data_IF_118285765480
#
_entry.id   IF_118285765480
#
_cell.length_a   1.000
_cell.length_b   1.000
_cell.length_c   1.000
_cell.angle_alpha   90.00
_cell.angle_beta   90.00
_cell.angle_gamma   90.00
#
_symmetry.space_group_name_H-M   'P 1'
#
loop_
_entity.id
_entity.type
_entity.pdbx_description
1 polymer ?
#
# COMPACT_ATOMS: atom_id res chain seq x y z
N UNK A 1 -7.42 -15.14 31.29
CA UNK A 1 -6.66 -13.96 31.68
C UNK A 1 -6.84 -13.21 30.69
N UNK A 2 -7.44 -11.90 30.24
CA UNK A 2 -7.52 -11.15 28.74
C UNK A 2 -6.37 -11.02 27.89
N UNK A 3 -6.27 -10.74 26.78
CA UNK A 3 -5.31 -10.43 26.30
C UNK A 3 -4.72 -9.32 26.53
N UNK A 4 -5.46 -8.51 26.93
CA UNK A 4 -5.11 -6.53 27.32
C UNK A 4 -4.38 -7.44 28.99
N UNK A 5 -4.31 -8.53 30.10
CA UNK A 5 -3.90 -8.14 31.06
C UNK A 5 -2.37 -8.74 30.37
N UNK A 6 -2.01 -9.92 29.89
CA UNK A 6 -0.87 -10.24 29.16
C UNK A 6 -0.40 -9.16 28.68
N UNK A 7 -0.81 -8.39 27.86
CA UNK A 7 0.15 -7.14 27.19
C UNK A 7 0.80 -6.39 28.77
N UNK A 8 -0.29 -5.75 29.65
CA UNK A 8 0.63 -4.91 30.41
C UNK A 8 1.24 -5.77 31.34
N UNK A 9 1.99 -6.80 31.91
CA UNK A 9 2.72 -7.68 32.15
C UNK A 9 4.15 -7.34 31.34
N UNK A 10 4.03 -7.40 30.16
CA UNK A 10 4.64 -7.65 29.14
C UNK A 10 5.32 -6.37 28.54
N UNK A 11 4.58 -4.98 28.88
CA UNK A 11 5.13 -3.78 28.59
C UNK A 11 5.81 -3.36 29.74
N UNK A 12 6.23 -3.87 30.82
CA UNK A 12 7.04 -3.89 31.60
C UNK A 12 8.24 -4.72 31.52
N UNK A 13 8.29 -5.30 30.70
CA UNK A 13 9.77 -6.24 30.47
C UNK A 13 11.02 -5.64 31.24
N UNK A 14 11.26 -4.76 31.47
CA UNK A 14 12.60 -4.10 31.99
C UNK A 14 12.25 -4.59 33.69
N UNK A 15 11.38 -4.61 34.51
CA UNK A 15 10.77 -4.73 35.67
C UNK A 15 11.11 -6.12 35.84
N UNK A 16 10.16 -7.44 34.80
CA UNK A 16 10.49 -8.83 35.24
C UNK A 16 12.16 -8.89 34.60
N UNK A 17 13.10 -8.41 33.63
CA UNK A 17 14.02 -8.55 33.35
C UNK A 17 15.30 -8.55 35.01
N UNK A 18 14.58 -7.65 35.39
CA UNK A 18 15.45 -7.07 36.95
C UNK A 18 15.19 -7.66 37.95
N UNK A 19 14.03 -8.40 38.03
CA UNK A 19 13.53 -9.35 38.69
C UNK A 19 13.87 -10.31 38.64
N UNK A 20 14.09 -11.25 37.75
CA UNK A 20 14.74 -12.46 36.89
C UNK A 20 15.94 -12.28 37.21
N UNK A 21 16.51 -11.16 37.25
CA UNK A 21 18.47 -11.14 37.20
C UNK A 21 19.14 -11.18 38.65
N UNK A 22 17.75 -10.13 39.73
CA UNK A 22 17.73 -10.15 40.64
C UNK A 22 18.20 -11.39 41.98
N UNK A 23 16.79 -12.23 40.82
CA UNK A 23 16.46 -13.78 41.59
C UNK A 23 18.02 -14.59 41.02
N UNK A 24 18.28 -14.34 40.06
CA UNK A 24 19.25 -15.13 39.67
C UNK A 24 20.89 -15.23 40.96
N UNK A 25 20.74 -13.35 41.24
CA UNK A 25 22.58 -13.37 41.76
C UNK A 25 22.02 -14.18 42.90
N UNK A 26 20.77 -14.10 43.44
CA UNK A 26 20.13 -14.55 45.25
C UNK A 26 20.41 -16.23 45.09
N UNK A 27 19.83 -16.38 44.20
CA UNK A 27 20.14 -18.21 44.06
C UNK A 27 21.88 -18.53 43.71
N UNK A 28 22.64 -17.58 43.01
CA UNK A 28 24.00 -18.00 43.22
C UNK A 28 24.84 -17.56 44.59
N UNK A 29 24.31 -16.39 45.32
CA UNK A 29 24.85 -15.92 46.40
C UNK A 29 24.46 -17.39 47.76
N UNK A 30 23.22 -18.01 47.66
CA UNK A 30 22.76 -18.73 48.35
C UNK A 30 23.67 -20.25 48.11
N UNK A 31 23.97 -20.56 46.59
CA UNK A 31 24.39 -21.98 46.41
C UNK A 31 26.34 -21.46 47.24
N UNK A 32 26.78 -20.53 47.10
CA UNK A 32 28.20 -20.05 47.57
C UNK A 32 28.03 -20.47 49.03
N UNK A 33 26.87 -19.74 49.67
CA UNK A 33 27.15 -20.11 50.71
C UNK A 33 26.90 -21.53 51.17
N UNK A 34 26.06 -22.34 50.94
CA UNK A 34 25.62 -23.69 50.96
C UNK A 34 27.27 -24.34 50.44
N UNK A 35 27.98 -24.09 49.66
CA UNK A 35 28.89 -24.73 49.04
C UNK A 35 30.42 -24.46 50.48
N UNK A 36 29.88 -23.34 51.69
CA UNK A 36 31.09 -23.20 52.38
C UNK A 36 30.49 -24.42 53.45
N UNK A 37 29.23 -24.08 53.68
CA UNK A 37 28.98 -25.28 54.64
C UNK A 37 28.84 -26.57 54.90
N UNK A 38 28.82 -27.42 53.44
CA UNK A 38 29.44 -28.59 52.83
C UNK A 38 30.83 -28.88 52.84
N UNK A 39 31.86 -27.50 52.64
CA UNK A 39 33.08 -27.17 52.04
C UNK A 39 33.50 -28.52 50.91
N UNK A 40 32.48 -28.76 50.07
CA UNK A 40 32.48 -28.76 48.54
C UNK A 40 33.59 -27.88 47.53
N UNK A 41 34.69 -28.23 47.02
CA UNK A 41 35.44 -27.36 46.71
C UNK A 41 34.95 -27.22 44.75
N UNK A 42 34.02 -28.09 44.70
CA UNK A 42 33.65 -28.05 43.31
C UNK A 42 32.24 -26.87 43.33
N UNK A 43 31.40 -27.20 44.26
CA UNK A 43 30.27 -26.33 44.25
C UNK A 43 31.17 -24.23 44.55
N UNK A 44 31.79 -24.76 44.98
CA UNK A 44 32.53 -23.24 45.15
C UNK A 44 33.14 -22.73 44.03
N UNK A 45 33.54 -23.53 43.37
CA UNK A 45 33.78 -23.18 41.88
C UNK A 45 32.80 -22.35 40.81
N UNK A 46 31.65 -23.75 41.40
CA UNK A 46 30.59 -23.53 40.35
C UNK A 46 29.88 -22.18 40.39
N UNK A 47 29.24 -22.26 42.02
CA UNK A 47 29.47 -20.37 42.53
C UNK A 47 30.13 -19.47 41.95
N UNK A 48 31.47 -19.36 42.16
CA UNK A 48 32.43 -18.53 41.35
C UNK A 48 31.84 -18.16 40.11
N UNK A 49 31.81 -19.68 38.78
CA UNK A 49 31.32 -18.83 37.85
C UNK A 49 30.09 -18.63 37.13
N UNK A 50 29.07 -18.67 37.83
CA UNK A 50 27.71 -17.92 37.97
C UNK A 50 27.56 -16.86 38.56
N UNK A 51 28.59 -16.58 39.54
CA UNK A 51 28.55 -15.29 39.75
C UNK A 51 29.18 -14.44 38.30
N UNK A 52 29.87 -14.24 38.20
CA UNK A 52 30.77 -13.89 36.81
C UNK A 52 30.32 -13.70 35.78
N UNK A 53 28.87 -14.75 35.43
CA UNK A 53 28.04 -15.16 34.28
C UNK A 53 26.83 -14.36 34.43
N UNK A 54 26.34 -13.86 35.76
CA UNK A 54 25.46 -13.06 36.22
C UNK A 54 25.39 -11.62 35.73
N UNK A 55 26.90 -11.48 36.02
CA UNK A 55 27.61 -9.86 36.02
C UNK A 55 27.53 -9.63 34.80
N UNK A 56 28.34 -10.80 33.76
CA UNK A 56 28.80 -10.49 32.47
C UNK A 56 26.77 -10.37 31.37
N UNK A 57 25.85 -11.06 32.10
CA UNK A 57 24.36 -10.86 31.51
C UNK A 57 24.00 -9.84 31.98
N UNK A 58 24.22 -9.34 33.17
CA UNK A 58 23.75 -7.27 33.34
C UNK A 58 24.49 -6.47 32.36
N UNK A 59 25.96 -6.62 32.17
CA UNK A 59 26.33 -6.03 31.29
C UNK A 59 25.97 -6.39 29.59
N UNK A 60 25.30 -7.31 29.36
CA UNK A 60 24.77 -8.05 27.97
C UNK A 60 23.65 -7.41 27.97
N UNK A 61 22.43 -7.20 28.66
CA UNK A 61 21.35 -6.31 29.19
C UNK A 61 21.66 -5.05 28.99
N UNK A 62 22.13 -4.09 29.38
CA UNK A 62 22.71 -2.80 29.37
C UNK A 62 23.27 -2.53 28.27
N UNK A 63 24.07 -2.71 27.25
CA UNK A 63 24.11 -2.65 26.06
C UNK A 63 23.53 -3.31 25.52
N UNK A 64 22.32 -4.05 25.05
CA UNK A 64 21.36 -4.12 24.40
C UNK A 64 20.57 -2.95 24.25
N UNK A 65 20.21 -2.72 25.23
CA UNK A 65 19.42 -1.16 25.92
C UNK A 65 19.76 -0.12 25.00
N UNK A 66 21.04 -0.05 25.34
CA UNK A 66 21.79 1.22 24.76
C UNK A 66 21.86 0.94 23.25
N UNK A 67 22.37 0.00 22.86
CA UNK A 67 22.42 -0.74 21.67
C UNK A 67 21.18 -0.25 20.41
N UNK A 68 19.53 -0.74 21.36
CA UNK A 68 18.41 -0.43 20.73
C UNK A 68 18.16 0.91 20.62
N UNK A 69 18.31 2.04 21.41
CA UNK A 69 17.95 3.13 21.64
C UNK A 69 19.32 4.21 20.85
N UNK A 70 20.14 3.76 20.45
CA UNK A 70 20.83 4.30 18.93
C UNK A 70 20.41 3.70 17.53
N UNK A 71 20.12 2.39 17.36
CA UNK A 71 19.07 1.97 16.34
C UNK A 71 18.29 2.97 16.42
N UNK A 72 17.31 2.91 17.28
CA UNK A 72 16.12 3.62 16.78
C UNK A 72 16.67 5.18 16.65
N UNK A 73 17.43 6.01 17.32
CA UNK A 73 18.08 7.37 16.82
C UNK A 73 18.66 7.19 15.70
N UNK A 74 19.60 6.19 15.09
CA UNK A 74 19.76 6.70 13.73
C UNK A 74 18.83 6.19 13.13
N UNK A 75 18.10 5.42 13.07
CA UNK A 75 16.64 5.00 11.82
C UNK A 75 16.04 6.21 11.84
N UNK A 76 15.95 7.06 12.73
CA UNK A 76 15.13 8.42 12.91
C UNK A 76 15.73 9.48 12.00
N UNK A 77 17.13 9.38 12.16
CA UNK A 77 17.87 10.64 11.23
C UNK A 77 18.00 10.31 10.10
N UNK A 78 18.05 8.71 9.45
CA UNK A 78 17.81 8.66 8.23
C UNK A 78 16.76 8.76 7.39
N UNK A 79 15.40 8.50 8.04
CA UNK A 79 14.16 9.05 7.83
C UNK A 79 14.12 10.44 7.28
N UNK A 80 14.63 11.49 7.61
CA UNK A 80 14.64 12.99 8.15
C UNK A 80 13.93 13.75 9.08
N UNK A 81 13.57 12.58 10.07
CA UNK A 81 13.46 13.12 11.31
C UNK A 81 11.91 11.82 11.67
N UNK A 82 11.93 11.78 12.95
CA UNK A 82 10.67 10.79 13.26
C UNK A 82 9.97 11.82 14.19
N UNK A 83 8.48 11.71 14.29
CA UNK A 83 7.80 12.34 15.03
C UNK A 83 8.25 12.18 16.01
N UNK A 84 7.90 13.49 16.99
CA UNK A 84 8.41 13.25 18.92
C UNK A 84 7.60 11.92 19.05
N UNK A 85 8.27 11.04 19.95
CA UNK A 85 6.89 10.15 20.80
C UNK A 85 6.75 9.38 19.58
N UNK A 86 7.26 8.80 17.92
CA UNK A 86 6.96 7.35 17.48
C UNK A 86 8.53 6.76 17.62
N UNK A 87 7.97 5.81 17.64
CA UNK A 87 9.34 4.46 17.53
C UNK A 87 9.61 4.42 16.02
N UNK A 88 10.51 4.01 15.64
CA UNK A 88 10.37 3.95 14.61
C UNK A 88 9.57 2.01 14.20
N UNK A 89 9.14 1.15 14.56
CA UNK A 89 8.34 0.63 13.93
C UNK A 89 6.70 1.48 13.71
N UNK A 90 6.55 2.06 14.21
CA UNK A 90 5.54 3.10 14.20
C UNK A 90 5.56 3.69 12.76
N UNK A 91 6.56 3.85 12.30
CA UNK A 91 7.44 4.73 10.94
C UNK A 91 7.30 3.29 9.74
N UNK A 92 7.74 2.14 9.82
CA UNK A 92 7.53 1.19 9.32
C UNK A 92 6.22 1.03 9.03
N UNK A 93 5.39 0.24 10.34
CA UNK A 93 3.85 0.60 9.90
C UNK A 93 3.30 1.22 9.59
N UNK A 94 3.65 2.76 9.26
CA UNK A 94 2.43 3.86 8.58
C UNK A 94 3.13 3.62 7.11
N UNK A 95 4.43 3.57 6.62
CA UNK A 95 4.87 3.23 5.32
C UNK A 95 4.05 2.11 4.78
N UNK A 96 3.90 0.83 5.20
CA UNK A 96 3.49 -0.58 4.89
C UNK A 96 1.54 -0.12 4.96
N UNK A 97 1.16 0.83 5.62
CA UNK A 97 -0.33 0.97 6.20
C UNK A 97 -0.34 1.94 4.79
N UNK A 98 0.30 2.76 4.13
CA UNK A 98 0.41 3.80 3.10
C UNK A 98 0.21 3.05 1.69
N UNK A 99 1.44 1.98 1.61
CA UNK A 99 1.38 0.99 0.78
C UNK A 99 -0.23 0.11 0.25
N UNK A 100 -0.86 -0.32 1.60
CA UNK A 100 -1.85 -1.34 1.69
C UNK A 100 -2.84 -0.30 1.06
N UNK A 101 -3.35 1.16 1.81
CA UNK A 101 -4.68 1.92 1.19
C UNK A 101 -4.50 2.24 0.16
N UNK A 102 -3.63 2.31 -0.52
CA UNK A 102 -3.31 2.71 -2.39
C UNK A 102 -3.33 2.00 -2.77
N UNK A 103 -2.68 0.50 -2.49
CA UNK A 103 -3.31 -0.72 -2.92
C UNK A 103 -4.83 -0.76 -2.90
N UNK A 104 -4.97 -0.64 -2.03
CA UNK A 104 -6.87 -1.01 -2.07
C UNK A 104 -7.45 -0.04 -2.51
N UNK A 105 -7.31 1.41 -2.86
CA UNK A 105 -8.33 2.48 -3.59
C UNK A 105 -7.80 1.80 -5.10
N UNK A 106 -6.69 1.28 -5.66
CA UNK A 106 -6.53 1.00 -6.83
C UNK A 106 -7.49 0.13 -7.46
N UNK A 107 -7.63 -1.17 -6.23
CA UNK A 107 -8.23 -3.04 -6.52
C UNK A 107 -9.44 -2.20 -6.56
N UNK A 108 -10.05 -1.29 -5.73
CA UNK A 108 -11.61 -0.73 -6.00
C UNK A 108 -11.75 -0.45 -6.96
N UNK A 109 -10.68 1.12 -7.86
CA UNK A 109 -10.54 1.72 -8.89
C UNK A 109 -11.26 0.65 -10.22
N UNK A 110 -10.28 -0.43 -9.72
CA UNK A 110 -10.12 -1.52 -11.04
C UNK A 110 -11.74 -2.14 -10.71
N UNK A 111 -12.09 -2.31 -9.35
CA UNK A 111 -13.01 -3.35 -9.71
C UNK A 111 -15.14 -2.77 -10.21
N UNK A 112 -14.74 -1.43 -9.77
CA UNK A 112 -15.90 -0.23 -10.22
C UNK A 112 -15.73 -0.49 -11.92
N UNK A 113 -14.54 -0.57 -12.27
CA UNK A 113 -14.51 -0.29 -13.96
C UNK A 113 -14.54 -2.38 -14.67
N UNK A 114 -14.07 -3.02 -14.05
CA UNK A 114 -14.34 -4.29 -14.48
C UNK A 114 -15.93 -4.96 -14.40
N UNK A 115 -16.67 -4.32 -13.55
CA UNK A 115 -17.90 -4.40 -13.12
C UNK A 115 -18.65 -3.65 -14.97
N UNK A 116 -18.15 -2.37 -15.29
CA UNK A 116 -18.66 -1.51 -15.85
C UNK A 116 -18.45 -2.17 -17.40
N UNK A 117 -17.57 -3.10 -17.49
CA UNK A 117 -17.29 -3.51 -18.65
C UNK A 117 -17.77 -4.83 -18.82
N UNK A 118 -17.67 -5.65 -17.87
CA UNK A 118 -18.40 -6.97 -17.51
C UNK A 118 -20.15 -6.56 -18.10
N UNK A 119 -20.72 -5.75 -17.93
CA UNK A 119 -21.69 -5.07 -17.67
C UNK A 119 -22.00 -4.94 -19.59
N UNK A 120 -21.05 -4.49 -19.94
CA UNK A 120 -21.47 -4.18 -21.26
C UNK A 120 -20.94 -5.40 -22.12
N UNK A 121 -19.70 -5.83 -22.02
CA UNK A 121 -19.98 -7.48 -22.64
C UNK A 121 -21.03 -8.23 -22.41
N UNK A 122 -21.97 -8.21 -21.54
CA UNK A 122 -22.90 -9.22 -20.84
C UNK A 122 -24.15 -8.33 -21.78
N UNK A 123 -24.42 -6.95 -22.22
CA UNK A 123 -25.18 -7.03 -22.90
C UNK A 123 -24.99 -6.99 -24.61
N UNK A 124 -23.70 -6.76 -24.73
CA UNK A 124 -22.87 -7.46 -26.41
C UNK A 124 -23.68 -8.64 -27.07
N UNK A 125 -23.88 -9.59 -26.30
CA UNK A 125 -23.90 -10.67 -26.29
C UNK A 125 -25.97 -10.32 -26.81
N UNK A 126 -26.87 -9.50 -26.32
CA UNK A 126 -27.90 -9.15 -26.39
C UNK A 126 -28.14 -8.79 -28.03
N UNK A 127 -26.85 -7.78 -28.23
CA UNK A 127 -27.13 -6.71 -29.25
C UNK A 127 -26.27 -7.28 -30.49
N UNK A 128 -26.47 -8.53 -31.35
CA UNK A 128 -25.79 -8.87 -32.49
C UNK A 128 -26.48 -8.50 -33.51
N UNK A 129 -25.90 -7.33 -34.21
CA UNK A 129 -26.45 -7.33 -35.24
C UNK A 129 -26.49 -8.08 -36.54
N UNK A 130 -27.25 -8.56 -37.32
CA UNK A 130 -26.91 -9.09 -38.61
C UNK A 130 -27.13 -8.71 -39.63
N UNK A 131 -26.25 -8.23 -40.96
CA UNK A 131 -26.83 -7.65 -42.22
C UNK A 131 -26.27 -8.93 -43.06
N UNK A 132 -27.58 -9.35 -43.46
CA UNK A 132 -27.47 -10.01 -44.52
C UNK A 132 -28.64 -10.05 -45.44
N UNK A 133 -28.16 -9.95 -47.34
CA UNK A 133 -29.64 -9.69 -48.28
C UNK A 133 -30.14 -10.89 -47.74
N UNK A 134 -31.33 -10.29 -47.64
CA UNK A 134 -32.64 -10.84 -47.55
C UNK A 134 -33.56 -11.03 -46.41
N UNK A 135 -32.26 -10.40 -44.95
CA UNK A 135 -33.15 -10.29 -43.79
C UNK A 135 -34.08 -9.06 -43.24
N UNK A 136 -35.43 -8.76 -43.48
CA UNK A 136 -35.99 -7.46 -43.30
C UNK A 136 -36.64 -8.08 -41.58
N UNK A 137 -35.36 -7.69 -40.82
CA UNK A 137 -36.13 -7.07 -39.36
C UNK A 137 -35.72 -8.30 -38.57
N UNK A 138 -34.97 -9.06 -38.44
CA UNK A 138 -34.98 -10.33 -37.41
C UNK A 138 -33.49 -9.56 -36.54
N UNK A 139 -34.52 -8.55 -35.70
CA UNK A 139 -33.58 -8.23 -34.41
C UNK A 139 -34.11 -9.36 -33.22
N UNK A 140 -32.68 -9.95 -32.52
CA UNK A 140 -32.28 -10.92 -31.73
C UNK A 140 -32.15 -12.52 -32.28
N UNK A 141 -31.18 -12.65 -32.18
CA UNK A 141 -30.80 -14.37 -31.64
C UNK A 141 -31.14 -15.39 -32.74
N UNK A 142 -30.46 -15.99 -33.77
CA UNK A 142 -30.25 -16.69 -34.42
C UNK A 142 -31.42 -16.49 -35.81
N UNK A 143 -30.94 -15.87 -36.82
CA UNK A 143 -31.47 -15.87 -37.88
C UNK A 143 -30.33 -16.66 -38.91
N UNK A 144 -30.58 -17.68 -39.08
CA UNK A 144 -29.56 -18.57 -39.86
C UNK A 144 -29.32 -17.68 -41.41
N UNK A 145 -28.68 -17.06 -41.39
CA UNK A 145 -28.27 -16.51 -43.09
C UNK A 145 -27.30 -17.38 -43.51
N UNK A 146 -27.19 -18.05 -44.70
CA UNK A 146 -26.26 -18.74 -45.34
C UNK A 146 -25.23 -18.03 -45.86
N UNK A 147 -25.29 -16.81 -45.88
CA UNK A 147 -24.12 -15.74 -46.06
C UNK A 147 -24.78 -14.05 -45.32
N UNK A 148 -23.63 -14.34 -43.82
CA UNK A 148 -24.31 -13.27 -43.10
C UNK A 148 -23.07 -12.51 -42.45
N UNK A 149 -22.98 -11.28 -42.51
CA UNK A 149 -21.96 -10.43 -41.90
C UNK A 149 -21.90 -10.16 -40.52
N UNK A 150 -21.93 -10.84 -39.63
CA UNK A 150 -21.90 -10.39 -37.82
C UNK A 150 -20.69 -9.60 -37.09
N UNK A 151 -21.70 -8.51 -37.05
CA UNK A 151 -20.49 -7.13 -36.74
C UNK A 151 -20.89 -7.05 -34.88
N UNK A 152 -19.89 -7.63 -34.19
CA UNK A 152 -19.89 -7.50 -32.94
C UNK A 152 -19.43 -6.21 -32.70
N UNK A 153 -20.41 -5.27 -32.02
CA UNK A 153 -19.72 -3.79 -31.93
C UNK A 153 -19.77 -3.92 -30.38
N UNK A 154 -18.95 -4.93 -29.54
CA UNK A 154 -18.41 -4.73 -28.57
C UNK A 154 -17.25 -5.63 -28.26
N UNK A 155 -16.99 -6.39 -29.65
CA UNK A 155 -15.56 -7.14 -30.01
C UNK A 155 -14.79 -6.99 -28.42
N UNK A 156 -14.37 -5.57 -28.77
CA UNK A 156 -13.15 -4.77 -28.45
C UNK A 156 -13.16 -4.99 -26.53
N UNK A 157 -14.10 -4.94 -25.99
CA UNK A 157 -14.59 -4.89 -24.50
C UNK A 157 -13.78 -6.37 -24.14
N UNK A 158 -14.43 -7.42 -24.62
CA UNK A 158 -13.99 -8.64 -24.25
C UNK A 158 -12.50 -8.81 -23.77
N UNK A 159 -11.85 -8.07 -24.63
CA UNK A 159 -10.29 -8.07 -24.40
C UNK A 159 -9.96 -7.32 -23.29
N UNK A 160 -10.72 -6.20 -22.69
CA UNK A 160 -10.20 -5.22 -21.98
C UNK A 160 -10.50 -5.80 -20.60
N UNK A 161 -12.38 -6.51 -20.89
CA UNK A 161 -12.27 -7.45 -19.51
C UNK A 161 -11.65 -8.80 -19.04
N UNK A 162 -10.82 -9.55 -19.99
CA UNK A 162 -9.96 -10.47 -19.98
C UNK A 162 -8.82 -9.94 -19.18
N UNK A 163 -7.99 -8.96 -19.58
CA UNK A 163 -7.10 -8.05 -18.97
C UNK A 163 -7.50 -7.29 -17.65
N UNK A 164 -8.54 -7.08 -17.71
CA UNK A 164 -8.46 -6.68 -15.71
C UNK A 164 -8.90 -7.61 -15.12
N UNK A 165 -9.94 -8.65 -15.66
CA UNK A 165 -9.96 -9.65 -14.59
C UNK A 165 -8.18 -10.74 -14.01
N UNK A 166 -7.51 -10.56 -15.19
CA UNK A 166 -6.09 -11.15 -15.09
C UNK A 166 -5.33 -9.98 -13.91
N UNK A 167 -5.52 -8.96 -14.18
CA UNK A 167 -5.19 -7.62 -13.29
C UNK A 167 -5.69 -8.09 -11.81
N UNK A 168 -6.94 -8.22 -11.58
CA UNK A 168 -7.16 -8.75 -10.21
C UNK A 168 -6.60 -9.97 -9.65
N UNK A 169 -6.42 -10.95 -10.39
CA UNK A 169 -5.91 -12.22 -9.86
C UNK A 169 -4.25 -12.27 -9.57
N UNK A 170 -3.89 -11.30 -10.08
CA UNK A 170 -2.50 -10.29 -9.55
C UNK A 170 -2.43 -9.74 -8.28
N UNK A 171 -3.39 -8.92 -8.11
CA UNK A 171 -3.90 -7.83 -7.40
C UNK A 171 -4.19 -8.11 -6.05
N UNK A 172 -4.97 -9.07 -5.89
CA UNK A 172 -5.26 -9.61 -4.91
C UNK A 172 -4.30 -10.49 -3.66
N UNK A 173 -3.37 -11.30 -4.20
CA UNK A 173 -2.19 -11.33 -3.39
C UNK A 173 -1.62 -10.40 -3.14
N UNK A 174 -1.46 -9.37 -3.98
CA UNK A 174 -0.46 -8.71 -3.45
C UNK A 174 -0.50 -8.01 -2.29
N UNK A 175 -2.07 -7.38 -2.37
CA UNK A 175 -2.80 -6.74 -1.17
C UNK A 175 -3.09 -7.95 0.16
N UNK A 176 -3.04 -8.87 0.10
CA UNK A 176 -3.06 -10.09 1.34
C UNK A 176 -1.21 -10.24 1.56
N UNK A 177 -0.43 -10.24 1.00
CA UNK A 177 0.80 -9.81 1.18
C UNK A 177 1.21 -8.56 2.05
N UNK A 178 0.68 -7.58 1.57
CA UNK A 178 0.69 -5.77 2.63
C UNK A 178 -0.41 -6.41 3.84
N UNK A 179 -1.20 -6.98 4.22
CA UNK A 179 -1.92 -7.59 4.95
C UNK A 179 -1.09 -8.27 6.41
N UNK A 180 -0.40 -9.47 5.46
CA UNK A 180 0.15 -9.84 6.33
C UNK A 180 1.42 -9.61 7.06
N UNK A 181 2.12 -8.58 6.06
CA UNK A 181 3.26 -7.77 6.28
C UNK A 181 2.84 -6.71 7.71
N UNK A 182 1.42 -5.79 7.51
CA UNK A 182 0.92 -5.24 8.62
C UNK A 182 1.09 -6.34 9.62
N UNK A 183 0.61 -6.97 9.91
CA UNK A 183 -0.02 -8.11 10.70
C UNK A 183 1.27 -8.56 11.44
N UNK A 184 2.51 -8.94 10.91
CA UNK A 184 3.62 -9.46 11.12
C UNK A 184 4.20 -8.17 12.10
N UNK A 185 3.94 -7.27 11.50
CA UNK A 185 5.07 -5.67 12.24
C UNK A 185 4.25 -5.65 13.80
N UNK A 186 2.65 -5.66 13.94
CA UNK A 186 2.22 -5.44 15.18
C UNK A 186 2.43 -6.26 15.77
N UNK A 187 2.56 -7.76 15.32
CA UNK A 187 2.68 -9.00 16.23
C UNK A 187 4.38 -8.95 16.76
N UNK A 188 4.84 -8.19 16.09
CA UNK A 188 6.38 -8.35 16.49
C UNK A 188 6.30 -7.14 17.75
N UNK A 189 5.80 -6.41 17.21
CA UNK A 189 5.52 -4.57 18.32
C UNK A 189 5.11 -5.82 19.50
N UNK A 190 3.52 -6.33 19.55
CA UNK A 190 2.62 -6.16 20.76
C UNK A 190 3.14 -7.29 21.39
N UNK A 191 3.58 -8.43 20.50
CA UNK A 191 3.90 -9.68 21.85
C UNK A 191 4.77 -10.67 21.32
N UNK A 192 5.83 -10.34 20.09
CA UNK A 192 6.67 -11.27 19.90
C UNK A 192 8.34 -10.82 20.55
N UNK A 193 8.45 -9.17 20.11
CA UNK A 193 9.36 -8.69 21.13
C UNK A 193 9.30 -8.91 22.75
N UNK A 194 8.96 -8.75 23.81
CA UNK A 194 8.62 -8.32 24.63
C UNK A 194 8.32 -10.32 25.19
N UNK A 195 7.67 -10.85 25.00
CA UNK A 195 7.61 -12.39 25.08
C UNK A 195 9.06 -13.33 24.88
N UNK A 196 9.77 -13.03 24.14
CA UNK A 196 11.37 -13.55 23.57
C UNK A 196 12.04 -12.80 24.13
N UNK A 197 12.38 -11.35 24.81
CA UNK A 197 13.54 -10.69 25.36
C UNK A 197 13.18 -11.89 26.70
N UNK A 198 12.40 -11.25 27.52
CA UNK A 198 11.74 -11.52 28.59
C UNK A 198 12.36 -13.16 29.00
N UNK A 199 11.75 -14.29 27.67
CA UNK A 199 11.99 -15.51 28.18
C UNK A 199 13.45 -16.04 27.82
N UNK A 200 13.81 -14.92 26.56
CA UNK A 200 15.48 -15.34 26.71
C UNK A 200 16.08 -15.09 27.56
N UNK A 201 15.94 -14.20 29.05
CA UNK A 201 16.58 -13.57 29.78
C UNK A 201 16.32 -14.74 30.89
N UNK A 202 15.36 -15.11 31.23
CA UNK A 202 14.74 -15.98 32.23
C UNK A 202 15.45 -16.99 31.74
N UNK A 203 15.47 -17.71 30.62
CA UNK A 203 16.48 -18.59 30.43
C UNK A 203 17.72 -18.47 30.48
N UNK A 204 18.22 -17.59 30.66
CA UNK A 204 19.92 -17.25 30.52
C UNK A 204 20.28 -17.45 31.95
N UNK A 205 19.38 -17.62 32.83
CA UNK A 205 19.36 -17.83 34.76
C UNK A 205 19.69 -19.18 34.69
N UNK A 206 19.48 -20.37 33.91
CA UNK A 206 19.74 -21.85 33.93
C UNK A 206 20.77 -22.23 32.81
N UNK A 207 21.69 -23.03 33.44
CA UNK A 207 22.92 -22.98 32.87
C UNK A 207 22.81 -24.53 31.73
N UNK A 208 21.49 -24.71 31.79
CA UNK A 208 21.30 -26.11 30.24
C UNK A 208 20.66 -25.31 29.49
N UNK A 209 20.06 -24.19 29.91
CA UNK A 209 19.45 -22.97 28.29
C UNK A 209 19.88 -21.92 28.32
N UNK A 210 20.64 -21.69 28.67
CA UNK A 210 21.41 -20.41 28.19
C UNK A 210 21.74 -20.12 27.31
N UNK A 211 22.46 -21.30 26.46
CA UNK A 211 22.58 -21.05 25.07
C UNK A 211 21.61 -20.38 24.33
N UNK A 212 20.25 -21.44 24.37
CA UNK A 212 18.91 -20.99 23.96
C UNK A 212 18.44 -19.72 24.39
N UNK A 213 18.52 -19.33 25.64
CA UNK A 213 18.77 -17.58 26.08
C UNK A 213 19.39 -16.66 24.90
N UNK A 214 20.63 -17.27 24.87
CA UNK A 214 21.54 -16.17 24.04
C UNK A 214 20.54 -15.84 22.59
N UNK A 215 20.38 -16.98 22.21
CA UNK A 215 19.60 -16.76 20.49
C UNK A 215 18.64 -16.55 20.73
N UNK A 216 17.17 -16.66 21.88
CA UNK A 216 15.93 -15.78 21.97
C UNK A 216 16.30 -14.15 21.85
N UNK A 217 17.24 -14.11 22.59
CA UNK A 217 17.43 -12.54 23.22
C UNK A 217 17.88 -11.89 21.52
N UNK A 218 19.37 -12.50 20.94
CA UNK A 218 19.38 -11.91 18.93
C UNK A 218 18.04 -12.44 18.39
N UNK A 219 17.25 -13.30 18.37
CA UNK A 219 15.95 -13.07 17.84
C UNK A 219 14.96 -11.70 17.96
N UNK A 220 14.84 -11.68 19.38
CA UNK A 220 13.97 -10.33 19.58
C UNK A 220 14.38 -9.10 19.12
N UNK A 221 16.10 -9.15 19.45
CA UNK A 221 16.57 -7.81 19.46
C UNK A 221 16.45 -7.72 17.44
N UNK A 222 16.51 -8.52 16.81
CA UNK A 222 17.11 -8.14 15.23
C UNK A 222 15.19 -8.26 14.13
N UNK A 223 14.58 -9.02 15.05
CA UNK A 223 13.25 -8.43 14.72
C UNK A 223 12.42 -7.62 15.23
N UNK A 224 12.74 -6.38 16.31
CA UNK A 224 12.61 -5.39 16.64
C UNK A 224 13.28 -3.95 15.93
N UNK A 225 14.69 -4.31 15.79
CA UNK A 225 15.09 -3.38 15.44
C UNK A 225 15.79 -3.55 13.56
N UNK A 226 16.31 -4.38 13.19
CA UNK A 226 16.18 -4.57 12.01
C UNK A 226 15.48 -4.65 11.17
N UNK A 227 14.61 -5.81 11.27
CA UNK A 227 13.33 -6.08 10.24
C UNK A 227 12.46 -4.52 9.85
N UNK A 228 12.27 -3.66 11.08
CA UNK A 228 11.33 -1.99 10.28
C UNK A 228 11.94 -1.31 10.21
N UNK A 229 13.55 -1.52 10.58
CA UNK A 229 14.51 -0.32 9.74
C UNK A 229 14.90 -0.84 8.75
N UNK A 230 14.90 -2.01 8.03
CA UNK A 230 14.94 -2.01 6.43
C UNK A 230 13.48 -1.65 5.59
N UNK A 231 12.24 -1.61 6.48
CA UNK A 231 11.43 -1.42 6.01
C UNK A 231 11.39 0.12 5.62
N UNK A 232 12.09 0.93 6.61
CA UNK A 232 12.40 2.31 6.64
C UNK A 232 13.29 2.83 5.85
N UNK A 233 14.00 2.24 5.34
CA UNK A 233 15.09 2.18 4.43
C UNK A 233 14.94 2.14 3.15
N UNK A 234 14.38 0.71 2.41
CA UNK A 234 13.67 0.88 1.90
C UNK A 234 12.12 1.27 1.09
N UNK A 235 11.79 2.36 1.95
CA UNK A 235 10.67 3.19 1.66
C UNK A 235 11.41 4.54 1.22
N UNK A 236 12.00 4.56 1.90
CA UNK A 236 12.99 5.85 1.34
C UNK A 236 13.58 6.09 0.22
N UNK A 237 14.36 4.53 -0.83
CA UNK A 237 14.58 4.50 -1.46
C UNK A 237 13.55 4.15 -2.40
N UNK A 238 12.49 3.60 -2.59
CA UNK A 238 11.31 3.78 -3.21
C UNK A 238 10.87 4.79 -3.97
N UNK A 239 11.16 5.84 -3.27
CA UNK A 239 10.58 7.38 -2.80
C UNK A 239 9.01 7.15 -3.86
N UNK A 240 8.45 5.96 -2.74
CA UNK A 240 6.72 6.29 -3.12
C UNK A 240 6.10 7.30 -3.36
N UNK A 241 7.11 9.19 -2.78
CA UNK A 241 6.46 10.21 -3.16
C UNK A 241 5.73 9.77 -4.43
N UNK A 242 4.38 10.17 -4.52
CA UNK A 242 3.26 10.14 -5.57
C UNK A 242 4.56 11.33 -6.46
N UNK A 243 5.10 11.25 -7.16
CA UNK A 243 4.67 11.83 -8.67
C UNK A 243 3.35 11.73 -8.70
N UNK A 244 2.32 12.96 -8.03
CA UNK A 244 1.28 13.21 -8.10
C UNK A 244 0.96 12.37 -9.22
N UNK A 245 -0.02 11.42 -9.36
CA UNK A 245 -0.33 11.21 -10.38
C UNK A 245 -1.55 12.39 -10.25
N UNK A 246 -1.58 13.08 -10.60
CA UNK A 246 -2.63 14.41 -10.95
C UNK A 246 -3.79 13.68 -11.58
N UNK A 247 -4.36 12.90 -10.68
CA UNK A 247 -6.40 12.64 -11.01
C UNK A 247 -6.13 14.55 -11.10
N UNK A 248 -6.85 14.62 -11.78
CA UNK A 248 -7.50 15.85 -11.96
C UNK A 248 -8.44 15.18 -11.30
N UNK A 249 -8.45 16.27 -10.41
CA UNK A 249 -9.77 16.54 -9.38
C UNK A 249 -10.33 16.82 -10.52
N UNK A 250 -12.12 15.80 -9.83
CA UNK A 250 -12.96 15.70 -10.57
C UNK A 250 -14.02 16.42 -10.98
N UNK A 251 -13.57 17.88 -11.67
CA UNK A 251 -13.56 18.47 -12.85
C UNK A 251 -13.37 17.97 -13.97
N UNK A 252 -14.07 16.71 -14.18
CA UNK A 252 -14.57 16.05 -15.23
C UNK A 252 -15.49 16.68 -15.38
N UNK A 253 -16.24 17.22 -15.58
CA UNK A 253 -17.37 18.46 -15.46
C UNK A 253 -16.70 19.28 -16.81
N UNK A 254 -16.19 19.32 -16.94
CA UNK A 254 -15.93 20.54 -18.32
C UNK A 254 -15.50 19.96 -19.73
N UNK A 255 -14.59 18.48 -19.87
CA UNK A 255 -14.21 17.51 -20.46
C UNK A 255 -15.06 16.78 -21.50
N UNK A 256 -16.51 16.86 -21.64
CA UNK A 256 -17.14 15.96 -22.49
C UNK A 256 -16.63 16.46 -24.05
N UNK A 257 -15.96 16.04 -24.59
CA UNK A 257 -16.38 15.22 -26.33
C UNK A 257 -17.72 15.38 -25.95
N UNK A 258 -18.67 16.19 -26.31
CA UNK A 258 -19.77 15.56 -27.22
C UNK A 258 -19.19 15.14 -28.10
N UNK A 259 -19.83 13.92 -28.88
CA UNK A 259 -20.14 13.84 -29.95
C UNK A 259 -21.59 14.05 -30.61
N UNK A 260 -21.17 15.29 -30.89
CA UNK A 260 -22.22 15.94 -31.80
C UNK A 260 -22.56 14.92 -32.98
N UNK A 261 -23.72 14.51 -32.89
CA UNK A 261 -24.06 14.22 -34.19
C UNK A 261 -24.31 15.21 -35.48
N UNK A 262 -23.08 15.34 -35.70
CA UNK A 262 -22.90 16.58 -36.86
C UNK A 262 -23.03 15.90 -38.08
N UNK A 263 -24.89 15.84 -38.25
CA UNK A 263 -25.01 15.31 -39.65
C UNK A 263 -26.28 15.88 -39.51
N UNK A 264 -27.01 16.52 -39.25
CA UNK A 264 -28.33 17.51 -39.04
C UNK A 264 -28.33 18.25 -40.03
N UNK A 265 -27.98 18.60 -41.49
CA UNK A 265 -28.19 18.86 -42.71
C UNK A 265 -29.52 19.25 -42.51
N UNK A 266 -30.03 20.60 -42.49
CA UNK A 266 -31.50 21.13 -42.33
C UNK A 266 -31.98 20.59 -44.04
N UNK A 267 -32.15 19.68 -43.95
CA UNK A 267 -33.16 19.50 -45.30
C UNK A 267 -35.01 19.82 -44.66
N UNK A 268 -35.11 20.78 -45.29
CA UNK A 268 -36.65 21.53 -44.65
C UNK A 268 -37.06 20.67 -46.10
N UNK A 269 -37.78 19.43 -45.60
CA UNK A 269 -38.51 18.53 -46.55
C UNK A 269 -39.40 17.30 -45.20
N UNK A 270 -40.32 18.08 -45.22
CA UNK A 270 -41.12 17.15 -44.19
C UNK A 270 -41.26 15.65 -44.75
N UNK A 271 -40.43 14.57 -44.25
CA UNK A 271 -40.54 13.58 -43.91
C UNK A 271 -40.83 12.69 -42.45
N UNK A 272 -41.87 11.96 -42.22
CA UNK A 272 -42.15 11.94 -40.91
C UNK A 272 -40.96 10.58 -40.39
N UNK A 273 -40.13 10.31 -41.20
CA UNK A 273 -39.00 9.21 -40.76
C UNK A 273 -37.97 9.19 -40.35
N UNK A 274 -37.45 10.54 -40.16
CA UNK A 274 -36.12 10.51 -39.22
C UNK A 274 -35.91 9.58 -38.04
N UNK A 275 -34.78 9.06 -38.33
CA UNK A 275 -34.35 7.59 -37.67
C UNK A 275 -34.37 8.32 -35.74
N UNK A 276 -34.86 8.01 -35.16
CA UNK A 276 -35.19 8.11 -33.89
C UNK A 276 -33.73 7.80 -33.09
N UNK A 277 -33.02 9.16 -32.84
CA UNK A 277 -32.21 9.11 -31.75
C UNK A 277 -32.64 9.08 -30.08
N UNK A 278 -34.00 8.28 -30.09
CA UNK A 278 -34.24 8.33 -28.57
C UNK A 278 -34.44 6.91 -27.97
N UNK A 279 -33.29 6.78 -26.75
CA UNK A 279 -33.05 6.00 -25.96
C UNK A 279 -31.64 5.17 -26.17
N UNK A 280 -30.69 5.58 -25.50
CA UNK A 280 -30.53 5.24 -24.10
C UNK A 280 -29.79 6.08 -23.39
N UNK A 281 -30.41 7.11 -22.45
CA UNK A 281 -30.12 7.69 -21.61
C UNK A 281 -29.31 7.35 -20.26
N UNK A 282 -29.58 5.95 -20.10
CA UNK A 282 -29.60 4.98 -18.83
C UNK A 282 -28.12 4.26 -19.07
N UNK A 283 -27.98 3.82 -20.23
CA UNK A 283 -26.67 3.60 -20.69
C UNK A 283 -25.40 4.01 -20.97
N UNK A 284 -25.62 5.32 -21.01
CA UNK A 284 -24.83 6.31 -20.93
C UNK A 284 -23.65 6.88 -19.69
N UNK A 285 -24.84 6.99 -18.27
CA UNK A 285 -24.81 7.63 -17.29
C UNK A 285 -24.29 6.73 -16.63
N UNK A 286 -24.89 4.99 -16.59
CA UNK A 286 -24.01 3.73 -16.25
C UNK A 286 -22.29 3.69 -16.75
N UNK A 287 -21.92 4.26 -17.86
CA UNK A 287 -20.34 4.03 -18.66
C UNK A 287 -20.07 5.11 -18.29
N UNK A 288 -20.08 6.13 -17.95
CA UNK A 288 -19.40 8.05 -17.31
C UNK A 288 -19.90 8.06 -16.28
N UNK A 289 -19.33 7.74 -14.93
CA UNK A 289 -18.97 8.04 -13.66
C UNK A 289 -19.46 9.83 -13.53
N UNK A 290 -20.22 10.33 -13.26
CA UNK A 290 -20.21 11.76 -13.12
C UNK A 290 -21.09 12.60 -14.69
N UNK A 291 -21.73 11.47 -15.53
CA UNK A 291 -22.82 12.23 -16.62
C UNK A 291 -24.00 12.98 -15.41
N UNK A 292 -24.41 13.85 -15.57
CA UNK A 292 -25.77 14.62 -14.76
C UNK A 292 -26.74 13.69 -15.60
N UNK A 293 -27.72 13.02 -14.49
CA UNK A 293 -29.08 12.54 -15.12
C UNK A 293 -29.75 13.27 -15.74
N UNK A 294 -29.87 14.52 -15.59
CA UNK A 294 -30.41 15.61 -15.95
C UNK A 294 -30.46 15.50 -18.03
N UNK A 295 -30.72 14.71 -18.60
CA UNK A 295 -31.48 15.36 -19.78
C UNK A 295 -32.78 16.10 -19.59
N UNK A 296 -32.27 17.51 -19.43
CA UNK A 296 -33.35 18.66 -19.41
C UNK A 296 -33.28 18.71 -20.47
N UNK A 297 -34.60 18.97 -21.53
CA UNK A 297 -34.36 19.67 -22.50
C UNK A 297 -33.45 20.92 -22.65
N UNK A 298 -32.65 20.43 -23.80
CA UNK A 298 -31.52 21.28 -24.77
C UNK A 298 -32.24 22.30 -25.36
N UNK A 299 -32.90 23.11 -24.69
CA UNK A 299 -33.54 24.15 -24.89
C UNK A 299 -32.67 25.30 -23.91
N UNK A 300 -31.93 26.36 -24.76
CA UNK A 300 -31.24 27.47 -24.49
C UNK A 300 -30.00 27.16 -23.18
N UNK A 301 -29.49 26.92 -23.00
CA UNK A 301 -28.36 27.11 -21.94
C UNK A 301 -26.86 27.76 -22.22
N UNK A 302 -27.38 29.13 -22.71
CA UNK A 302 -25.96 29.96 -22.51
C UNK A 302 -25.30 29.75 -21.23
N UNK A 303 -23.81 28.77 -21.62
CA UNK A 303 -23.13 28.46 -21.00
C UNK A 303 -22.18 29.64 -20.52
N UNK A 304 -22.46 30.45 -19.63
CA UNK A 304 -21.50 31.69 -18.84
C UNK A 304 -20.72 30.79 -18.00
N UNK A 305 -19.20 31.16 -19.16
CA UNK A 305 -17.95 31.20 -18.41
C UNK A 305 -17.93 32.34 -17.37
N UNK A 306 -18.28 32.09 -16.08
CA UNK A 306 -18.10 32.95 -15.06
C UNK A 306 -16.79 33.07 -14.28
N UNK A 307 -15.86 33.34 -15.25
CA UNK A 307 -14.57 33.76 -14.53
C UNK A 307 -14.72 35.05 -13.62
N UNK A 308 -14.47 34.81 -12.25
CA UNK A 308 -14.78 35.59 -11.40
C UNK A 308 -13.21 37.11 -11.69
N UNK A 309 -12.99 37.83 -12.50
CA UNK A 309 -12.83 39.27 -12.72
C UNK A 309 -13.84 39.90 -12.86
N UNK A 310 -14.12 40.70 -11.72
CA UNK A 310 -15.47 42.05 -11.86
C UNK A 310 -15.08 42.47 -12.94
N UNK A 311 -15.27 43.33 -13.98
CA UNK A 311 -15.81 43.70 -14.79
C UNK A 311 -15.87 45.20 -14.76
N UNK A 312 -15.77 45.61 -13.48
CA UNK A 312 -15.07 47.44 -13.13
C UNK A 312 -14.18 47.48 -12.07
N UNK A 313 -13.54 46.54 -12.37
CA UNK A 313 -11.76 46.71 -11.82
C UNK A 313 -10.88 46.26 -12.72
N UNK A 314 -9.95 47.12 -13.48
CA UNK A 314 -8.87 46.20 -14.48
C UNK A 314 -7.47 46.06 -13.31
N UNK A 315 -7.79 46.74 -11.99
CA UNK A 315 -6.53 46.27 -10.99
C UNK A 315 -6.42 44.81 -10.20
N UNK A 316 -8.29 44.29 -10.59
CA UNK A 316 -8.38 43.37 -9.64
C UNK A 316 -7.61 41.96 -10.88
N UNK A 317 -7.34 41.55 -11.57
CA UNK A 317 -6.15 40.33 -12.09
C UNK A 317 -4.99 40.79 -12.55
N UNK A 318 -4.17 40.80 -11.22
CA UNK A 318 -2.33 40.83 -11.69
C UNK A 318 -1.64 39.39 -12.31
N UNK A 319 -1.86 39.70 -13.91
CA UNK A 319 -0.98 38.71 -14.45
C UNK A 319 -1.33 38.43 -15.67
N UNK A 320 -2.42 38.48 -16.24
CA UNK A 320 -3.24 38.40 -17.49
C UNK A 320 -3.46 39.75 -18.46
N UNK A 321 -2.72 39.41 -18.94
CA UNK A 321 -2.98 40.82 -20.42
C UNK A 321 -3.82 40.28 -21.41
N UNK A 322 -4.70 41.57 -21.15
CA UNK A 322 -5.74 41.73 -21.72
C UNK A 322 -6.18 42.06 -22.72
N UNK A 323 -6.72 42.31 -24.01
CA UNK A 323 -6.62 42.88 -24.70
C UNK A 323 -8.09 43.11 -25.51
N UNK A 324 -8.11 44.56 -26.01
CA UNK A 324 -9.77 44.63 -26.22
C UNK A 324 -9.85 44.08 -28.10
N UNK A 325 -10.95 43.34 -27.99
CA UNK A 325 -11.35 42.77 -29.47
C UNK A 325 -11.74 44.67 -29.90
N UNK A 326 -11.93 44.67 -31.44
CA UNK A 326 -12.47 45.80 -31.96
C UNK A 326 -14.12 46.17 -31.67
N UNK A 327 -14.79 45.44 -30.72
CA UNK A 327 -16.25 45.56 -30.44
C UNK A 327 -16.17 45.64 -28.85
N UNK A 328 -15.02 46.28 -28.04
CA UNK A 328 -14.79 46.58 -27.00
C UNK A 328 -15.33 45.49 -26.10
N UNK A 329 -15.35 44.45 -25.95
CA UNK A 329 -15.12 43.29 -25.50
C UNK A 329 -13.68 42.87 -24.82
N UNK A 330 -13.13 42.79 -23.62
CA UNK A 330 -12.10 42.44 -23.11
C UNK A 330 -11.71 40.95 -22.90
N UNK A 331 -11.14 40.59 -23.83
CA UNK A 331 -10.71 38.63 -23.56
C UNK A 331 -9.41 39.13 -22.58
N UNK A 332 -9.40 38.35 -21.64
CA UNK A 332 -8.51 37.96 -20.57
C UNK A 332 -7.57 36.65 -21.12
N UNK A 333 -6.67 36.21 -21.74
CA UNK A 333 -6.11 35.24 -22.12
C UNK A 333 -5.23 35.09 -21.50
N UNK A 334 -4.95 33.49 -20.65
CA UNK A 334 -3.92 33.47 -20.28
C UNK A 334 -2.34 33.17 -21.20
N UNK A 335 -1.52 34.06 -20.95
CA UNK A 335 -0.35 34.12 -21.40
C UNK A 335 0.41 33.01 -22.19
N UNK A 336 0.28 32.73 -23.90
CA UNK A 336 0.51 32.19 -24.57
C UNK A 336 2.29 31.90 -24.41
N UNK A 337 2.77 32.27 -23.74
CA UNK A 337 3.88 31.98 -22.71
C UNK A 337 3.79 30.74 -21.94
N UNK A 338 2.75 30.55 -21.25
CA UNK A 338 2.70 29.00 -20.40
C UNK A 338 2.27 28.37 -21.21
N UNK A 339 3.04 26.95 -20.81
CA UNK A 339 2.75 25.78 -21.78
C UNK A 339 1.24 25.62 -21.82
N UNK A 340 0.53 25.46 -22.62
CA UNK A 340 -1.07 25.22 -22.59
C UNK A 340 -1.05 23.45 -21.72
N UNK A 341 -1.53 23.70 -20.54
CA UNK A 341 -1.92 22.42 -20.30
C UNK A 341 -2.43 21.04 -21.09
N UNK A 342 -1.68 20.38 -21.37
CA UNK A 342 -1.52 19.22 -22.60
C UNK A 342 -2.39 18.74 -22.00
N UNK A 343 -3.52 18.80 -22.57
CA UNK A 343 -5.21 18.25 -22.25
C UNK A 343 -4.97 16.90 -22.49
N UNK A 344 -4.09 16.07 -23.58
CA UNK A 344 -3.49 15.54 -23.87
C UNK A 344 -2.60 14.24 -22.74
N UNK A 345 -1.79 15.50 -21.58
CA UNK A 345 -1.31 14.73 -20.92
C UNK A 345 -2.36 14.15 -19.90
N UNK A 346 -3.05 14.52 -19.59
CA UNK A 346 -4.86 13.99 -18.95
C UNK A 346 -5.07 12.05 -19.75
N UNK A 347 -5.02 12.18 -20.64
CA UNK A 347 -5.09 10.95 -21.64
C UNK A 347 -4.02 9.74 -21.33
N UNK A 348 -2.68 10.87 -21.86
CA UNK A 348 -1.47 9.79 -21.63
C UNK A 348 -1.51 9.00 -20.54
N UNK A 349 -1.64 9.69 -19.56
CA UNK A 349 -1.78 9.68 -18.13
C UNK A 349 -3.02 7.91 -17.52
N UNK A 350 -3.84 8.11 -18.34
CA UNK A 350 -4.86 7.22 -18.28
C UNK A 350 -4.63 5.40 -19.08
N UNK A 351 -3.46 5.62 -19.76
CA UNK A 351 -2.88 4.99 -21.01
C UNK A 351 -1.82 4.09 -20.60
N UNK A 352 -1.22 4.86 -19.51
CA UNK A 352 -0.06 4.05 -18.77
C UNK A 352 -0.58 2.75 -18.15
N UNK A 353 -0.21 1.64 -18.61
CA UNK A 353 -0.99 0.43 -18.62
C UNK A 353 -1.10 0.06 -17.56
N UNK A 354 -2.25 -0.95 -16.97
CA UNK A 354 -2.99 -1.47 -15.66
C UNK A 354 -1.05 -2.51 -15.73
N UNK A 355 -0.36 -2.38 -16.47
CA UNK A 355 0.89 -3.62 -16.27
C UNK A 355 2.06 -2.88 -15.37
N UNK A 356 2.11 -1.22 -15.87
CA UNK A 356 3.20 -0.50 -15.39
C UNK A 356 2.84 -0.69 -12.98
N UNK A 357 1.60 -0.18 -13.14
CA UNK A 357 1.27 -0.34 -11.96
C UNK A 357 1.48 -1.36 -11.11
N UNK A 358 0.77 -3.09 -11.47
CA UNK A 358 1.43 -4.31 -11.05
C UNK A 358 2.50 -4.32 -10.80
N UNK A 359 3.45 -4.10 -11.77
CA UNK A 359 4.60 -4.09 -11.67
C UNK A 359 5.77 -3.42 -10.97
N UNK A 360 4.73 -1.82 -10.55
CA UNK A 360 5.60 -1.04 -9.05
C UNK A 360 4.82 -1.80 -7.98
N UNK A 361 3.80 -2.49 -7.74
CA UNK A 361 3.29 -3.24 -6.52
C UNK A 361 3.84 -4.73 -6.06
N UNK A 362 4.30 -5.08 -6.94
CA UNK A 362 4.55 -6.50 -7.21
C UNK A 362 5.79 -6.93 -6.65
N UNK A 363 7.10 -5.64 -6.80
CA UNK A 363 7.99 -5.20 -6.23
C UNK A 363 7.87 -5.80 -4.50
N UNK A 364 7.34 -4.78 -4.01
CA UNK A 364 7.46 -4.65 -3.04
C UNK A 364 6.70 -5.51 -1.86
N UNK A 365 5.32 -5.88 -2.84
CA UNK A 365 4.87 -7.23 -2.32
C UNK A 365 5.60 -8.49 -1.87
N UNK A 366 6.18 -8.36 -3.23
CA UNK A 366 7.07 -9.81 -3.38
C UNK A 366 8.65 -9.82 -2.62
N UNK A 367 9.58 -9.01 -3.08
CA UNK A 367 10.73 -9.09 -2.94
C UNK A 367 11.18 -8.55 -1.86
N UNK A 368 10.34 -7.50 -1.11
CA UNK A 368 11.14 -6.37 0.28
C UNK A 368 10.81 -7.73 1.21
N UNK A 369 9.92 -8.74 1.64
CA UNK A 369 9.42 -9.23 2.96
C UNK A 369 10.77 -10.20 2.66
N UNK A 370 11.29 -10.87 1.62
CA UNK A 370 12.16 -12.05 1.52
C UNK A 370 13.68 -11.66 1.79
N UNK A 371 13.97 -9.99 0.99
CA UNK A 371 15.39 -9.08 1.46
C UNK A 371 15.50 -9.54 3.24
N UNK A 372 14.33 -8.34 3.38
CA UNK A 372 14.21 -8.26 5.44
C UNK A 372 14.26 -9.82 5.93
N UNK A 373 13.40 -10.36 5.30
CA UNK A 373 13.65 -11.69 6.21
C UNK A 373 15.40 -12.52 6.15
N UNK A 374 15.76 -12.16 5.08
CA UNK A 374 17.19 -12.82 4.94
C UNK A 374 18.32 -11.65 5.34
N UNK A 375 18.11 -10.71 5.54
CA UNK A 375 18.36 -9.69 6.23
C UNK A 375 19.00 -9.60 7.82
N UNK A 376 17.42 -9.96 8.18
CA UNK A 376 16.98 -10.29 9.49
C UNK A 376 18.12 -11.47 10.15
N UNK A 377 17.69 -12.40 9.46
CA UNK A 377 18.15 -13.89 9.61
C UNK A 377 19.59 -13.62 10.08
N UNK A 378 20.53 -13.10 8.89
CA UNK A 378 22.06 -12.93 8.69
C UNK A 378 22.39 -12.00 10.06
N UNK A 379 21.65 -10.99 10.32
CA UNK A 379 21.74 -10.49 11.78
C UNK A 379 21.83 -11.43 12.95
N UNK A 380 20.33 -11.99 13.13
CA UNK A 380 20.23 -13.30 14.50
C UNK A 380 21.58 -13.98 14.22
N UNK A 381 21.85 -14.46 13.13
CA UNK A 381 22.76 -15.22 13.07
C UNK A 381 24.59 -14.74 13.66
N UNK A 382 24.60 -13.61 13.27
CA UNK A 382 26.45 -12.79 13.65
C UNK A 382 26.19 -12.51 15.13
N UNK A 383 24.78 -12.02 15.68
CA UNK A 383 24.78 -11.18 17.21
C UNK A 383 24.34 -12.74 17.95
N UNK A 384 23.97 -13.60 17.89
CA UNK A 384 24.29 -14.96 19.00
C UNK A 384 25.10 -15.66 18.95
N UNK A 385 25.83 -15.75 18.67
CA UNK A 385 27.31 -16.26 19.16
C UNK A 385 28.13 -14.94 20.28
N UNK A 386 27.93 -13.75 19.63
CA UNK A 386 28.22 -12.61 20.91
C UNK A 386 27.49 -12.41 21.94
N UNK A 387 26.45 -13.21 21.83
CA UNK A 387 25.45 -13.01 23.35
C UNK A 387 25.48 -14.56 23.74
N UNK A 388 26.51 -15.39 23.60
CA UNK A 388 26.97 -16.54 24.05
C UNK A 388 26.07 -17.92 23.55
N UNK A 389 24.99 -17.53 22.51
CA UNK A 389 24.16 -18.54 21.98
C UNK A 389 24.59 -19.16 20.85
N UNK A 390 24.46 -20.68 20.91
CA UNK A 390 24.68 -21.40 19.98
C UNK A 390 23.49 -21.48 18.49
N UNK A 391 24.41 -21.17 17.45
CA UNK A 391 23.94 -21.01 16.06
C UNK A 391 23.36 -22.62 15.58
N UNK A 392 24.12 -23.42 16.33
CA UNK A 392 23.98 -24.62 15.90
C UNK A 392 23.08 -25.22 15.92
N UNK A 393 21.74 -24.77 16.43
CA UNK A 393 20.68 -25.51 16.72
C UNK A 393 20.84 -26.08 15.25
N UNK A 394 20.44 -27.80 15.55
CA UNK A 394 20.38 -28.48 14.11
C UNK A 394 18.67 -27.82 13.58
N UNK A 395 18.87 -27.16 12.41
CA UNK A 395 17.94 -27.13 11.37
C UNK A 395 18.03 -25.52 10.65
N UNK A 396 18.67 -24.22 11.44
CA UNK A 396 18.69 -23.24 10.61
C UNK A 396 19.53 -23.76 9.60
N UNK A 397 20.79 -23.82 9.63
CA UNK A 397 21.62 -23.85 8.50
C UNK A 397 21.11 -24.33 7.51
N UNK A 398 19.93 -25.58 7.52
CA UNK A 398 19.26 -25.93 6.00
C UNK A 398 18.71 -25.46 5.93
N UNK A 399 17.82 -24.31 5.60
CA UNK A 399 17.34 -23.69 4.67
C UNK A 399 17.90 -22.41 4.17
N UNK A 400 19.25 -22.05 4.43
CA UNK A 400 20.51 -21.46 3.55
C UNK A 400 21.29 -22.28 2.80
#
# INVERSE_FOLDING_TARGET
MTLAAFTDIWSNWQAVAITAATLSVLFASMAYLLSLIFRTKSLEVWAKEEVYQAIASGFIIAAAVLGVTLMVSTACILTGGCPANKDHLDVAINIVENLKNKTVSQTEYLFQLSMRVGFIKSMGKYYDFSLGPGSEGCLVGACPTAFGWSWYMWAGASVIADSLDYTFSVLIPILSSFFAQLWLLKFIQHTLFPSLLALGILLRTFFFTRKVGGLLIAIALGLYTIYPLMYVLMGSYMDFTPRKFYYPNNDWTHGYAFISCAGGEYLSGGSPNAPFCTGFPGVLSFIIPGLPTAVGNFGNADFMFKNGCDAGDPNSCPGSVCSPDAWGNTYCGANPADPKPDVYAGMRSSYDGVLPIVGYLLVPALFIPLIIILVTITFIRNLSPMLGGDVEIAGLTKFI
#
